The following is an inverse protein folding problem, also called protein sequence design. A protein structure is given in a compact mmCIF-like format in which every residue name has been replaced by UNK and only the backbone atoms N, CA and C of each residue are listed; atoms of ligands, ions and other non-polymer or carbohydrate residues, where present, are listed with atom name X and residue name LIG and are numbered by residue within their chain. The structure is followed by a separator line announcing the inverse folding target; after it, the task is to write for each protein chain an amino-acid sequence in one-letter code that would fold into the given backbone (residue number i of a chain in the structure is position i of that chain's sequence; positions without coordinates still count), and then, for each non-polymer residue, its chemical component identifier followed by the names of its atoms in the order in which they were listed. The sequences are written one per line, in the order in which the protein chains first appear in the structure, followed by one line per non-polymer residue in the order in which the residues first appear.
data_IF_610028634003
#
_entry.id   IF_610028634003
#
_cell.length_a   1.000
_cell.length_b   1.000
_cell.length_c   1.000
_cell.angle_alpha   90.00
_cell.angle_beta   90.00
_cell.angle_gamma   90.00
#
_symmetry.space_group_name_H-M   'P 1'
#
loop_
_entity.id
_entity.type
_entity.pdbx_description
1 polymer ?
#
# COMPACT_ATOMS: atom_id res chain seq x y z
N UNK A 1 -26.51 7.26 49.26
CA UNK A 1 -25.64 7.86 47.97
C UNK A 1 -26.27 6.78 47.54
N UNK A 2 -27.22 6.94 46.24
CA UNK A 2 -27.95 6.13 45.70
C UNK A 2 -26.94 5.12 44.46
N UNK A 3 -27.59 4.18 44.54
CA UNK A 3 -26.96 3.07 43.67
C UNK A 3 -26.71 3.37 41.97
N UNK A 4 -28.22 4.60 41.73
CA UNK A 4 -28.32 5.08 40.12
C UNK A 4 -26.83 5.79 40.05
N UNK A 5 -26.29 5.95 41.09
CA UNK A 5 -24.85 7.20 40.40
C UNK A 5 -23.51 6.47 40.17
N UNK A 6 -23.82 4.97 40.48
CA UNK A 6 -22.75 4.36 39.87
C UNK A 6 -22.53 3.48 38.30
N UNK A 7 -23.62 3.21 38.26
CA UNK A 7 -24.28 2.80 36.83
C UNK A 7 -23.90 3.60 35.62
N UNK A 8 -23.86 4.55 35.46
CA UNK A 8 -23.79 5.96 34.92
C UNK A 8 -22.42 6.27 34.64
N UNK A 9 -21.19 5.69 35.74
CA UNK A 9 -19.97 6.10 35.18
C UNK A 9 -19.38 5.00 34.58
N UNK A 10 -19.82 3.30 34.45
CA UNK A 10 -19.30 2.16 33.60
C UNK A 10 -20.08 2.33 32.24
N UNK A 11 -20.70 3.16 31.82
CA UNK A 11 -20.80 3.02 30.56
C UNK A 11 -19.97 4.13 29.59
N UNK A 12 -19.40 4.94 29.71
CA UNK A 12 -18.57 6.15 29.46
C UNK A 12 -16.83 5.60 28.80
N UNK A 13 -16.73 3.94 29.22
CA UNK A 13 -15.18 4.04 28.58
C UNK A 13 -15.17 3.11 27.44
N UNK A 14 -16.02 2.89 27.15
CA UNK A 14 -16.80 1.79 25.75
C UNK A 14 -16.42 1.83 24.57
N UNK A 15 -15.98 3.41 24.61
CA UNK A 15 -16.50 4.42 22.88
C UNK A 15 -15.18 4.54 22.35
N UNK A 16 -14.15 4.55 23.10
CA UNK A 16 -12.74 4.92 22.51
C UNK A 16 -11.67 3.68 21.81
N UNK A 17 -12.46 3.15 21.40
CA UNK A 17 -11.68 1.67 20.65
C UNK A 17 -11.63 2.17 19.01
N UNK A 18 -12.75 2.59 18.32
CA UNK A 18 -12.83 2.91 16.91
C UNK A 18 -12.06 3.66 15.98
N UNK A 19 -11.32 4.62 16.47
CA UNK A 19 -10.95 5.72 15.60
C UNK A 19 -9.31 5.17 14.55
N UNK A 20 -9.11 4.25 14.66
CA UNK A 20 -7.63 3.60 14.01
C UNK A 20 -7.85 2.63 13.02
N UNK A 21 -8.92 2.31 12.53
CA UNK A 21 -8.61 1.60 11.35
C UNK A 21 -7.75 1.70 10.04
N UNK A 22 -7.83 3.45 9.60
CA UNK A 22 -7.50 3.84 8.59
C UNK A 22 -6.10 3.62 8.81
N UNK A 23 -5.35 3.93 9.43
CA UNK A 23 -3.38 4.07 9.88
C UNK A 23 -2.94 2.95 9.65
N UNK A 24 -3.43 1.85 9.38
CA UNK A 24 -2.85 0.14 9.24
C UNK A 24 -2.94 -0.25 7.84
N UNK A 25 -3.57 0.62 7.16
CA UNK A 25 -2.91 -0.04 5.53
C UNK A 25 -1.69 0.72 5.66
N UNK A 26 -1.50 1.94 5.52
CA UNK A 26 -0.13 2.90 5.50
C UNK A 26 1.08 1.63 6.04
N UNK A 27 0.88 1.48 7.29
CA UNK A 27 1.59 1.07 7.88
C UNK A 27 1.98 -0.58 8.24
N UNK A 28 1.26 -1.68 7.52
CA UNK A 28 1.39 -2.60 7.15
C UNK A 28 1.94 -3.26 6.08
N UNK A 29 2.50 -2.56 4.99
CA UNK A 29 3.31 -2.81 4.10
C UNK A 29 4.55 -2.91 4.00
N UNK A 30 4.63 -4.29 4.00
CA UNK A 30 6.03 -5.39 4.28
C UNK A 30 7.08 -5.11 2.81
N UNK A 31 6.48 -4.47 1.73
CA UNK A 31 7.68 -4.55 0.54
C UNK A 31 8.42 -3.60 1.15
N UNK A 32 9.78 -3.99 0.93
CA UNK A 32 11.03 -3.29 1.06
C UNK A 32 11.01 -2.79 -0.50
N UNK A 33 11.76 -1.94 -0.77
CA UNK A 33 12.45 -0.80 -1.98
C UNK A 33 13.22 -1.68 -2.71
N UNK A 34 13.90 -2.48 -2.14
CA UNK A 34 14.35 -3.61 -2.98
C UNK A 34 13.43 -4.17 -3.83
N UNK A 35 12.27 -5.10 -3.08
CA UNK A 35 11.48 -6.02 -3.79
C UNK A 35 10.17 -4.71 -4.82
N UNK A 36 10.17 -3.76 -4.23
CA UNK A 36 9.38 -3.04 -5.31
C UNK A 36 10.38 -2.75 -6.07
N UNK A 37 11.20 -2.58 -6.47
CA UNK A 37 12.97 -2.07 -7.86
C UNK A 37 12.50 -3.66 -8.72
N UNK A 38 12.75 -4.78 -7.51
CA UNK A 38 13.14 -5.96 -8.47
C UNK A 38 11.41 -6.23 -9.25
N UNK A 39 10.34 -6.05 -8.47
CA UNK A 39 8.69 -6.31 -9.48
C UNK A 39 8.84 -5.42 -10.31
N UNK A 40 8.98 -3.62 -9.99
CA UNK A 40 8.84 -3.12 -11.13
C UNK A 40 9.36 -2.92 -12.39
N UNK A 41 11.23 -3.54 -12.29
CA UNK A 41 12.20 -4.13 -13.08
C UNK A 41 11.26 -5.10 -13.71
N UNK A 42 11.02 -5.78 -13.34
CA UNK A 42 10.53 -7.70 -14.10
C UNK A 42 9.29 -6.92 -14.85
N UNK A 43 8.39 -5.93 -14.77
CA UNK A 43 7.77 -5.67 -15.17
C UNK A 43 7.59 -4.77 -16.57
N UNK A 44 9.14 -4.12 -16.14
CA UNK A 44 9.56 -2.97 -17.30
C UNK A 44 10.61 -2.73 -17.87
N UNK A 45 11.18 -4.17 -17.83
CA UNK A 45 12.35 -4.67 -18.45
C UNK A 45 13.79 -3.77 -18.06
N UNK A 46 13.45 -3.47 -16.66
CA UNK A 46 14.92 -2.58 -16.56
C UNK A 46 15.29 -3.22 -15.37
N UNK A 47 16.80 -3.16 -15.00
CA UNK A 47 17.49 -3.88 -13.51
C UNK A 47 17.07 -2.74 -12.59
N UNK A 48 17.24 -3.64 -11.52
CA UNK A 48 16.43 -3.13 -9.90
C UNK A 48 17.49 -1.89 -9.73
N UNK A 49 18.54 -1.69 -10.01
CA UNK A 49 19.72 -0.88 -9.24
C UNK A 49 19.52 0.15 -10.72
N UNK A 50 18.70 0.46 -11.82
CA UNK A 50 18.48 1.12 -12.88
C UNK A 50 16.80 2.24 -12.50
N UNK A 51 16.39 1.61 -11.63
CA UNK A 51 15.08 2.00 -11.20
C UNK A 51 14.97 3.11 -9.55
N UNK A 52 14.79 4.25 -9.71
CA UNK A 52 14.85 5.17 -8.67
C UNK A 52 13.46 5.15 -8.40
N UNK A 53 12.87 4.97 -6.74
CA UNK A 53 11.22 5.20 -6.26
C UNK A 53 11.29 6.28 -6.31
N UNK A 54 10.40 6.91 -6.85
CA UNK A 54 10.36 8.63 -6.60
C UNK A 54 9.01 9.00 -5.69
N UNK A 55 7.96 8.20 -5.48
CA UNK A 55 6.72 8.03 -4.56
C UNK A 55 6.40 6.70 -4.44
N UNK A 56 5.60 6.98 -3.41
CA UNK A 56 4.89 5.17 -2.76
C UNK A 56 4.21 6.02 -1.72
N UNK A 57 3.08 5.01 -2.08
CA UNK A 57 1.68 4.92 -1.33
C UNK A 57 1.13 4.12 -1.44
N UNK A 58 0.40 3.45 -0.09
CA UNK A 58 -0.56 2.31 0.16
C UNK A 58 -1.77 2.64 0.31
N UNK A 59 -2.91 1.88 -0.43
CA UNK A 59 -4.05 2.06 -0.36
C UNK A 59 -4.67 0.38 0.20
N UNK A 60 -5.65 0.13 0.78
CA UNK A 60 -6.39 -1.19 0.91
C UNK A 60 -5.14 -2.18 0.75
N UNK A 61 -4.79 -2.83 -0.41
CA UNK A 61 -3.95 -4.29 -0.72
C UNK A 61 -3.22 -3.84 -1.83
N UNK A 62 -2.96 -2.37 -2.25
CA UNK A 62 -2.47 -2.18 -3.57
C UNK A 62 -1.17 -1.17 -3.02
N UNK A 63 -0.21 -1.25 -3.50
CA UNK A 63 1.13 -0.25 -3.79
C UNK A 63 1.30 0.65 -5.00
N UNK A 64 0.73 1.66 -4.59
CA UNK A 64 1.34 2.69 -6.37
C UNK A 64 2.32 2.99 -5.59
N UNK A 65 3.55 2.73 -6.83
CA UNK A 65 4.62 3.45 -7.09
C UNK A 65 5.06 4.16 -8.29
N UNK A 66 5.40 5.36 -7.71
CA UNK A 66 6.19 6.25 -8.85
C UNK A 66 8.10 5.45 -9.20
N UNK A 67 8.20 5.32 -10.20
CA UNK A 67 9.73 4.81 -10.55
C UNK A 67 10.15 6.06 -11.67
N UNK A 68 11.61 6.42 -11.95
CA UNK A 68 12.35 6.45 -12.71
C UNK A 68 13.61 6.03 -13.07
N UNK A 69 14.01 5.75 -14.56
CA UNK A 69 14.67 4.53 -14.75
C UNK A 69 15.84 5.82 -15.20
N UNK A 70 17.14 5.02 -14.96
CA UNK A 70 18.49 5.89 -15.65
C UNK A 70 18.58 6.58 -17.13
N UNK A 71 17.47 6.07 -17.58
CA UNK A 71 17.18 6.36 -19.18
C UNK A 71 15.99 8.10 -19.08
N UNK A 72 15.72 8.32 -17.68
CA UNK A 72 14.98 9.56 -17.57
C UNK A 72 13.10 9.25 -17.73
N UNK A 73 13.06 7.64 -17.92
CA UNK A 73 11.45 7.61 -18.36
C UNK A 73 10.96 7.31 -16.91
N UNK A 74 9.77 7.51 -16.78
CA UNK A 74 9.27 7.83 -15.46
C UNK A 74 8.18 6.94 -15.98
N UNK A 75 7.36 6.23 -14.67
CA UNK A 75 6.47 5.25 -14.71
C UNK A 75 5.85 4.99 -13.22
N UNK A 76 4.28 4.71 -13.84
CA UNK A 76 4.09 4.55 -12.49
C UNK A 76 3.29 3.00 -12.65
N UNK A 77 3.62 2.37 -11.28
CA UNK A 77 3.30 0.69 -10.94
C UNK A 77 2.00 0.76 -9.93
N UNK A 78 1.35 -0.66 -10.60
CA UNK A 78 0.25 -1.12 -8.89
C UNK A 78 1.35 -2.39 -8.79
N UNK A 79 1.51 -2.54 -7.41
CA UNK A 79 2.23 -3.71 -6.91
C UNK A 79 0.33 -3.84 -5.89
N UNK A 80 0.18 -5.66 -5.92
CA UNK A 80 -0.89 -6.17 -5.22
C UNK A 80 -0.33 -6.84 -4.13
N UNK A 81 -0.48 -7.16 -3.47
CA UNK A 81 -0.12 -7.43 -2.13
C UNK A 81 0.98 -6.75 -1.29
N UNK A 82 1.59 -7.69 -0.75
CA UNK A 82 3.01 -7.28 0.19
C UNK A 82 2.59 -6.79 1.28
N UNK A 83 1.50 -6.68 1.76
CA UNK A 83 1.24 -6.38 3.25
C UNK A 83 0.74 -7.54 3.93
N UNK A 84 -0.01 -7.24 5.30
CA UNK A 84 -0.87 -7.90 6.27
C UNK A 84 -1.73 -8.74 6.09
N UNK A 85 -2.16 -7.74 5.11
CA UNK A 85 -3.52 -8.84 4.62
C UNK A 85 -3.79 -9.83 3.59
N UNK A 86 -2.35 -9.68 3.07
CA UNK A 86 -2.00 -10.59 1.69
C UNK A 86 -1.10 -11.61 2.67
N UNK A 87 -0.89 -11.59 3.89
CA UNK A 87 0.25 -12.18 4.68
C UNK A 87 1.89 -11.84 3.50
N UNK A 88 2.18 -10.89 3.20
CA UNK A 88 3.64 -11.02 2.40
C UNK A 88 3.50 -11.58 0.95
N UNK A 89 2.07 -12.09 0.40
CA UNK A 89 1.77 -12.71 -1.00
C UNK A 89 1.33 -11.37 -2.11
N UNK A 90 2.60 -11.30 -3.01
CA UNK A 90 2.61 -10.15 -4.03
C UNK A 90 3.03 -10.85 -5.36
N UNK A 91 1.56 -9.73 -5.92
CA UNK A 91 1.38 -10.31 -7.62
C UNK A 91 2.93 -9.63 -8.10
N UNK A 92 2.65 -9.84 -9.80
CA UNK A 92 3.69 -9.14 -10.46
C UNK A 92 3.71 -7.51 -10.68
N UNK A 93 4.35 -6.86 -10.54
CA UNK A 93 3.67 -5.04 -10.93
C UNK A 93 3.19 -5.13 -12.26
N UNK A 94 2.19 -4.25 -12.46
CA UNK A 94 1.83 -3.65 -13.46
C UNK A 94 1.99 -1.92 -13.86
N UNK A 95 2.54 -1.84 -14.69
CA UNK A 95 3.12 -0.28 -15.23
C UNK A 95 2.66 0.02 -16.14
N UNK A 96 2.83 1.13 -16.46
CA UNK A 96 2.31 2.14 -17.55
C UNK A 96 3.44 3.32 -17.49
N UNK A 97 3.68 3.86 -18.57
CA UNK A 97 4.12 5.61 -18.24
C UNK A 97 3.74 6.42 -17.73
N UNK A 98 4.31 7.15 -16.97
CA UNK A 98 3.40 8.57 -16.61
C UNK A 98 2.42 9.09 -17.86
N UNK A 99 1.34 9.52 -16.78
CA UNK A 99 0.16 9.81 -17.92
C UNK A 99 -0.52 8.63 -18.72
N UNK A 100 0.39 7.59 -18.85
CA UNK A 100 -0.59 6.80 -19.57
C UNK A 100 -1.41 5.63 -18.55
N UNK A 101 -2.84 5.00 -18.59
CA UNK A 101 -3.68 4.26 -17.72
C UNK A 101 -2.82 2.90 -17.48
N UNK A 102 -2.69 2.27 -17.35
CA UNK A 102 -2.29 1.25 -16.49
C UNK A 102 -3.08 0.31 -16.74
N UNK A 103 -2.78 -0.70 -17.65
CA UNK A 103 -3.85 -1.74 -18.71
C UNK A 103 -3.46 -2.93 -17.04
N UNK A 104 -4.65 -3.78 -17.26
CA UNK A 104 -4.41 -4.98 -15.88
C UNK A 104 -4.15 -4.61 -14.84
N UNK A 105 -3.95 -3.37 -13.82
CA UNK A 105 -4.53 -3.25 -12.42
C UNK A 105 -5.54 -4.53 -11.94
N UNK A 106 -6.13 -5.32 -12.20
CA UNK A 106 -7.13 -6.14 -11.94
C UNK A 106 -7.03 -6.69 -10.65
N UNK A 107 -8.00 -6.23 -9.71
CA UNK A 107 -8.86 -6.41 -8.47
C UNK A 107 -10.08 -5.45 -8.64
N UNK A 108 -11.18 -5.97 -9.22
CA UNK A 108 -12.09 -4.92 -10.14
C UNK A 108 -13.14 -4.98 -11.19
N UNK A 109 -13.12 -6.07 -11.52
CA UNK A 109 -14.70 -6.05 -12.00
C UNK A 109 -16.13 -5.85 -11.53
#
# INVERSE_FOLDING_TARGET
MTLRQITLALTAVASLGMAGCNSIAGSTNMLTDEKIRSSTGGALGYAPADLTIVSRRTDGTNTYVAVKAKDKKEFNCIINGGNLLTMGMTNPASCAKKGEPIKGAGLGG
#
